data_IF_996530014023
#
_entry.id   IF_996530014023
#
_cell.length_a   1.000
_cell.length_b   1.000
_cell.length_c   1.000
_cell.angle_alpha   90.00
_cell.angle_beta   90.00
_cell.angle_gamma   90.00
#
_symmetry.space_group_name_H-M   'P 1'
#
loop_
_entity.id
_entity.type
_entity.pdbx_description
1 polymer ?
#
# COMPACT_ATOMS: atom_id res chain seq x y z
N UNK A 1 20.24 -2.34 11.06
CA UNK A 1 19.68 -2.85 12.76
C UNK A 1 19.57 -1.54 13.27
N UNK A 2 18.88 -0.35 13.48
CA UNK A 2 19.20 0.57 13.95
C UNK A 2 18.00 0.90 15.24
N UNK A 3 16.67 0.26 14.64
CA UNK A 3 15.14 0.42 15.55
C UNK A 3 14.96 -1.10 16.03
N UNK A 4 15.80 -2.34 16.35
CA UNK A 4 15.72 -3.51 17.02
C UNK A 4 14.69 -4.30 16.25
N UNK A 5 14.29 -3.69 15.23
CA UNK A 5 14.06 -4.72 14.21
C UNK A 5 14.88 -5.97 13.64
N UNK A 6 13.88 -7.45 13.84
CA UNK A 6 14.17 -8.68 13.29
C UNK A 6 14.06 -8.86 11.41
N UNK A 7 14.96 -8.55 10.69
CA UNK A 7 14.82 -8.64 9.35
C UNK A 7 14.05 -9.90 9.21
N UNK A 8 12.33 -9.75 8.58
CA UNK A 8 12.51 -11.30 8.49
C UNK A 8 12.13 -11.11 6.66
N UNK A 9 13.14 -12.55 6.20
CA UNK A 9 12.64 -13.01 4.60
C UNK A 9 12.76 -14.25 4.68
N UNK A 10 11.15 -14.45 3.68
CA UNK A 10 10.82 -15.72 3.48
C UNK A 10 11.81 -16.19 2.46
N UNK A 11 11.72 -17.63 2.63
CA UNK A 11 12.19 -18.99 1.91
C UNK A 11 12.73 -18.05 0.38
N UNK A 12 13.76 -18.45 -0.15
CA UNK A 12 13.86 -18.43 -1.87
C UNK A 12 12.48 -18.84 -2.47
N UNK A 13 11.95 -18.02 -3.35
CA UNK A 13 10.88 -18.69 -4.23
C UNK A 13 9.38 -18.56 -3.46
N UNK A 14 9.50 -17.76 -2.10
CA UNK A 14 8.36 -17.64 -1.57
C UNK A 14 8.15 -16.36 -0.83
N UNK A 15 7.44 -15.10 -1.81
CA UNK A 15 6.95 -13.79 -1.82
C UNK A 15 5.69 -13.53 -0.76
N UNK A 16 5.51 -14.07 0.45
CA UNK A 16 4.26 -13.97 1.33
C UNK A 16 4.15 -12.52 1.06
N UNK A 17 5.01 -11.98 1.85
CA UNK A 17 5.43 -10.59 2.30
C UNK A 17 5.34 -9.68 1.10
N UNK A 18 6.07 -10.09 0.11
CA UNK A 18 6.45 -9.01 -1.21
C UNK A 18 5.24 -8.69 -2.12
N UNK A 19 4.74 -10.47 -2.35
CA UNK A 19 3.48 -10.25 -3.56
C UNK A 19 2.45 -9.21 -3.27
N UNK A 20 1.85 -8.76 -2.20
CA UNK A 20 0.84 -8.54 -1.70
C UNK A 20 1.25 -6.31 -1.96
N UNK A 21 2.92 -6.52 -1.29
CA UNK A 21 3.79 -4.82 -1.36
C UNK A 21 3.38 -4.71 -3.60
N UNK A 22 4.07 -5.45 -4.18
CA UNK A 22 3.82 -5.17 -5.38
C UNK A 22 2.36 -5.36 -5.30
N UNK A 23 1.33 -5.56 -5.90
CA UNK A 23 0.28 -5.75 -6.22
C UNK A 23 -0.01 -3.97 -5.85
N UNK A 24 0.22 -3.74 -4.43
CA UNK A 24 -0.36 -2.36 -3.93
C UNK A 24 0.72 -1.34 -5.08
N UNK A 25 2.04 -1.25 -5.44
CA UNK A 25 2.59 -0.70 -6.35
C UNK A 25 2.13 -0.54 -7.83
N UNK A 26 1.52 -1.47 -8.20
CA UNK A 26 1.40 -1.93 -9.46
C UNK A 26 -0.01 -1.06 -9.40
N UNK A 27 -0.94 -1.14 -8.91
CA UNK A 27 -2.60 -0.96 -8.08
C UNK A 27 -1.94 0.85 -8.17
N UNK A 28 -1.28 1.62 -7.57
CA UNK A 28 -0.99 3.02 -7.49
C UNK A 28 -0.43 3.88 -8.46
N UNK A 29 0.74 2.74 -9.13
CA UNK A 29 1.23 2.94 -10.44
C UNK A 29 0.13 3.52 -11.79
N UNK A 30 -0.54 2.56 -12.05
CA UNK A 30 -1.81 2.25 -12.77
C UNK A 30 -2.72 3.50 -12.52
N UNK A 31 -3.12 3.71 -11.39
CA UNK A 31 -4.13 4.67 -11.13
C UNK A 31 -3.65 6.14 -10.97
N UNK A 32 -2.53 6.06 -10.71
CA UNK A 32 -2.17 7.69 -10.14
C UNK A 32 -0.76 8.05 -11.14
N UNK A 33 0.06 7.24 -11.52
CA UNK A 33 1.72 7.44 -11.98
C UNK A 33 1.06 7.91 -13.20
N UNK A 34 0.61 6.55 -14.19
CA UNK A 34 1.20 6.36 -15.27
C UNK A 34 0.30 7.21 -16.15
N UNK A 35 0.60 7.80 -17.46
CA UNK A 35 -0.27 8.78 -18.32
C UNK A 35 -0.41 10.38 -17.74
N UNK A 36 0.60 10.43 -16.11
CA UNK A 36 0.76 12.04 -15.91
C UNK A 36 2.10 12.37 -15.93
N UNK A 37 2.58 13.51 -16.38
CA UNK A 37 3.39 13.75 -16.24
C UNK A 37 3.62 14.86 -14.91
N UNK A 38 5.39 14.54 -13.81
CA UNK A 38 5.71 15.18 -12.90
C UNK A 38 6.55 15.72 -13.15
N UNK A 39 6.39 17.42 -12.89
CA UNK A 39 7.67 18.19 -12.91
C UNK A 39 8.71 19.01 -11.90
N UNK A 40 8.31 17.96 -10.87
CA UNK A 40 8.94 17.78 -9.79
C UNK A 40 8.93 16.98 -8.69
N UNK A 41 9.81 16.63 -7.83
CA UNK A 41 9.86 15.78 -6.79
C UNK A 41 8.69 15.70 -5.51
N UNK A 42 8.63 17.06 -5.43
CA UNK A 42 7.56 17.51 -3.87
C UNK A 42 6.33 16.93 -4.71
N UNK A 43 5.85 17.41 -6.12
CA UNK A 43 4.46 17.13 -6.28
C UNK A 43 4.24 15.48 -6.38
N UNK A 44 5.30 15.14 -6.84
CA UNK A 44 5.19 13.39 -6.97
C UNK A 44 5.29 12.75 -5.58
N UNK A 45 5.96 12.86 -4.35
CA UNK A 45 6.19 12.77 -3.23
C UNK A 45 4.33 13.20 -2.24
N UNK A 46 3.89 14.51 -2.47
CA UNK A 46 2.70 15.00 -2.80
C UNK A 46 1.37 14.07 -3.42
N UNK A 47 1.61 13.66 -4.29
CA UNK A 47 0.43 12.66 -4.95
C UNK A 47 0.64 11.40 -4.53
N UNK A 48 1.79 10.92 -4.22
CA UNK A 48 1.89 9.49 -3.54
C UNK A 48 1.13 9.13 -2.35
N UNK A 49 1.98 10.70 -1.31
CA UNK A 49 1.23 10.98 0.00
C UNK A 49 -0.36 10.58 -0.19
N UNK A 50 -0.84 11.44 -1.02
CA UNK A 50 -2.58 11.35 -1.15
C UNK A 50 -2.95 10.17 -1.68
N UNK A 51 -2.34 9.25 -2.39
CA UNK A 51 -2.87 8.41 -2.90
C UNK A 51 -3.35 7.26 -2.00
N UNK A 52 -1.88 7.02 -1.46
CA UNK A 52 -1.48 6.23 -0.08
C UNK A 52 -2.63 6.20 1.06
N UNK A 53 -2.92 7.86 1.31
CA UNK A 53 -4.04 8.22 2.35
C UNK A 53 -5.58 7.60 2.31
N UNK A 54 -5.72 8.25 0.46
CA UNK A 54 -7.09 7.90 0.00
C UNK A 54 -7.14 6.18 -0.23
N UNK A 55 -5.99 5.32 -0.52
CA UNK A 55 -5.92 4.00 -0.78
C UNK A 55 -6.57 3.48 0.62
N UNK A 56 -6.02 3.87 2.15
CA UNK A 56 -5.89 3.03 2.91
C UNK A 56 -7.65 3.70 3.91
N UNK A 57 -7.56 5.00 3.51
CA UNK A 57 -8.96 5.55 4.50
C UNK A 57 -10.53 5.62 3.48
N UNK A 58 -10.32 5.40 2.09
CA UNK A 58 -11.70 6.05 1.44
C UNK A 58 -11.83 4.72 0.53
N UNK A 59 -10.52 4.01 0.17
CA UNK A 59 -10.96 2.92 -1.11
C UNK A 59 -11.86 1.67 -0.55
N UNK A 60 -12.94 1.33 -0.51
CA UNK A 60 -13.38 -0.19 -0.17
C UNK A 60 -12.91 -1.16 -0.78
N UNK A 61 -12.84 -2.26 -0.81
CA UNK A 61 -12.45 -3.01 -1.40
C UNK A 61 -13.48 -4.67 -1.39
N UNK A 62 -13.73 -5.30 -1.83
CA UNK A 62 -14.56 -6.39 -2.29
C UNK A 62 -14.00 -7.42 -1.69
N UNK A 63 -12.59 -7.82 -1.49
CA UNK A 63 -12.36 -8.93 -1.15
C UNK A 63 -11.95 -8.72 0.67
N UNK A 64 -11.95 -7.47 1.18
CA UNK A 64 -12.25 -6.96 2.26
C UNK A 64 -13.55 -6.52 2.86
N UNK A 65 -14.60 -7.25 2.51
CA UNK A 65 -15.66 -6.68 2.59
C UNK A 65 -16.36 -5.69 2.66
N UNK A 66 -16.10 -4.88 1.51
CA UNK A 66 -16.87 -4.19 1.14
C UNK A 66 -16.01 -2.64 2.33
N UNK A 67 -14.97 -2.80 2.98
CA UNK A 67 -14.24 -2.13 3.98
C UNK A 67 -13.29 -1.43 2.88
N UNK A 68 -12.62 -0.49 3.51
CA UNK A 68 -11.50 0.12 3.79
C UNK A 68 -10.54 -0.37 3.99
N UNK A 69 -8.97 -0.92 3.99
CA UNK A 69 -8.13 -1.33 4.96
C UNK A 69 -8.06 -1.15 6.00
N UNK A 70 -7.90 0.49 6.30
CA UNK A 70 -8.32 0.98 7.72
C UNK A 70 -9.44 0.28 8.26
N UNK A 71 -10.35 0.32 7.86
CA UNK A 71 -11.65 -0.53 8.80
C UNK A 71 -11.60 -1.89 8.91
N UNK A 72 -10.63 -2.51 7.97
CA UNK A 72 -10.54 -3.97 8.14
C UNK A 72 -9.40 -4.01 9.35
N UNK A 73 -8.63 -3.32 8.99
CA UNK A 73 -7.73 -3.32 10.48
C UNK A 73 -8.05 -2.98 11.73
N UNK A 74 -8.94 -2.33 11.78
CA UNK A 74 -9.74 -1.65 13.09
C UNK A 74 -10.43 -2.77 13.73
N UNK A 75 -11.60 -3.58 12.52
CA UNK A 75 -12.15 -4.12 13.07
C UNK A 75 -10.95 -5.97 13.30
N UNK A 76 -10.20 -6.06 12.46
CA UNK A 76 -9.23 -7.43 13.10
C UNK A 76 -8.86 -7.13 15.09
N UNK A 77 -7.71 -6.02 14.80
CA UNK A 77 -7.57 -5.46 16.15
C UNK A 77 -8.90 -6.06 17.40
N UNK A 78 -10.10 -5.33 16.90
CA UNK A 78 -11.13 -5.43 17.70
C UNK A 78 -11.35 -7.76 18.38
N UNK A 79 -11.09 -8.19 17.36
CA UNK A 79 -11.18 -9.67 17.54
C UNK A 79 -10.06 -10.46 18.69
#
# INVERSE_FOLDING_TARGET
>A
QKQGMTQSMSRVAHCIDNGPMEGFWGILKREMYYGRRFTSKSSLMNSIKAYIHYYNNRRVQRNLGILTPIEKHSLYLAA
#
